data_IF_799109636768
#
_entry.id   IF_799109636768
#
_cell.length_a   1.000
_cell.length_b   1.000
_cell.length_c   1.000
_cell.angle_alpha   90.00
_cell.angle_beta   90.00
_cell.angle_gamma   90.00
#
_symmetry.space_group_name_H-M   'P 1'
#
loop_
_entity.id
_entity.type
_entity.pdbx_description
1 polymer ?
#
# COMPACT_ATOMS: atom_id res chain seq x y z
N UNK A 1 4.06 11.06 -29.41
CA UNK A 1 3.78 10.34 -30.57
C UNK A 1 4.10 8.74 -31.14
N UNK A 2 5.85 8.61 -30.58
CA UNK A 2 6.49 7.46 -31.09
C UNK A 2 5.82 6.23 -30.69
N UNK A 3 5.51 6.46 -29.35
CA UNK A 3 4.90 5.14 -28.22
C UNK A 3 3.49 5.06 -28.46
N UNK A 4 2.42 5.28 -29.10
CA UNK A 4 1.29 6.00 -29.38
C UNK A 4 0.66 5.19 -30.62
N UNK A 5 1.31 4.55 -31.42
CA UNK A 5 0.85 5.03 -32.82
C UNK A 5 -0.76 4.37 -33.05
N UNK A 6 -1.77 4.91 -33.88
CA UNK A 6 -3.02 5.19 -34.10
C UNK A 6 -3.96 5.18 -32.55
N UNK A 7 -3.59 5.71 -31.72
CA UNK A 7 -4.63 5.77 -30.74
C UNK A 7 -5.29 7.43 -30.37
N UNK A 8 -4.98 8.44 -31.75
CA UNK A 8 -5.59 9.47 -31.96
C UNK A 8 -4.90 10.42 -30.31
N UNK A 9 -3.35 10.28 -30.92
CA UNK A 9 -3.02 11.16 -30.04
C UNK A 9 -2.23 12.15 -30.89
N UNK A 10 -2.24 13.90 -31.11
CA UNK A 10 -1.55 14.42 -31.38
C UNK A 10 -0.43 14.99 -31.13
N UNK A 11 0.54 16.08 -31.74
CA UNK A 11 1.59 16.61 -30.85
C UNK A 11 1.52 17.30 -29.80
N UNK A 12 0.20 17.95 -29.80
CA UNK A 12 -0.25 18.77 -28.71
C UNK A 12 -1.16 17.80 -27.48
N UNK A 13 -1.40 16.52 -27.26
CA UNK A 13 -1.73 16.01 -26.63
C UNK A 13 -1.38 15.93 -25.16
N UNK A 14 -1.73 15.53 -24.01
CA UNK A 14 -1.26 15.27 -22.75
C UNK A 14 -1.85 13.55 -22.70
N UNK A 15 -0.83 13.28 -21.89
CA UNK A 15 -1.18 11.71 -21.75
C UNK A 15 -0.78 11.31 -20.47
N UNK A 16 -2.01 10.99 -19.90
CA UNK A 16 -1.35 9.86 -18.17
C UNK A 16 -0.22 8.93 -18.15
N UNK A 17 0.48 9.44 -17.40
CA UNK A 17 1.85 7.97 -17.67
C UNK A 17 2.15 7.77 -16.20
N UNK A 18 1.02 7.81 -15.21
CA UNK A 18 1.16 7.27 -13.84
C UNK A 18 -0.56 7.61 -12.92
N UNK A 19 -0.57 7.28 -11.94
CA UNK A 19 -1.35 7.57 -10.91
C UNK A 19 -2.70 7.42 -12.06
N UNK A 20 -4.06 8.07 -10.98
CA UNK A 20 -5.36 7.85 -11.30
C UNK A 20 -5.10 8.64 -12.82
N UNK A 21 -4.72 9.41 -13.63
CA UNK A 21 -4.47 10.06 -14.72
C UNK A 21 -4.44 8.56 -15.92
N UNK A 22 -3.20 7.70 -15.61
CA UNK A 22 -3.18 6.06 -16.32
C UNK A 22 -3.56 5.43 -15.98
N UNK A 23 -4.41 5.39 -15.01
CA UNK A 23 -5.91 4.26 -15.18
C UNK A 23 -7.17 4.54 -15.95
N UNK A 24 -7.17 5.76 -16.08
CA UNK A 24 -8.42 6.14 -16.45
C UNK A 24 -8.11 6.83 -17.87
N UNK A 25 -6.59 6.88 -18.11
CA UNK A 25 -6.77 7.94 -19.40
C UNK A 25 -7.78 7.45 -20.66
N UNK A 26 -8.00 6.37 -21.23
CA UNK A 26 -9.19 6.61 -21.99
C UNK A 26 -10.67 7.17 -21.31
N UNK A 27 -10.70 6.89 -20.08
CA UNK A 27 -12.20 8.04 -20.05
C UNK A 27 -11.54 9.32 -20.03
N UNK A 28 -10.87 9.73 -19.86
CA UNK A 28 -10.62 11.20 -19.72
C UNK A 28 -9.96 12.18 -20.84
N UNK A 29 -9.63 10.94 -21.57
CA UNK A 29 -8.62 11.47 -23.01
C UNK A 29 -10.06 12.22 -23.68
N UNK A 30 -11.41 11.71 -24.04
CA UNK A 30 -12.17 12.14 -25.13
C UNK A 30 -11.74 11.98 -26.58
N UNK A 31 -11.72 12.42 -27.38
CA UNK A 31 -11.85 12.18 -29.04
C UNK A 31 -11.47 13.64 -29.76
N UNK A 32 -10.54 13.42 -30.52
CA UNK A 32 -10.34 15.03 -31.29
C UNK A 32 -11.71 15.05 -32.46
N UNK A 33 -12.24 16.01 -32.69
CA UNK A 33 -13.23 16.26 -34.08
C UNK A 33 -12.09 16.65 -35.10
N UNK A 34 -12.74 16.49 -36.34
CA UNK A 34 -12.07 17.05 -37.50
C UNK A 34 -12.97 17.25 -38.80
N UNK A 35 -12.63 18.33 -39.31
CA UNK A 35 -13.32 18.54 -40.91
C UNK A 35 -12.69 18.65 -42.33
N UNK A 36 -13.07 17.92 -43.13
CA UNK A 36 -12.39 17.86 -44.35
C UNK A 36 -12.88 19.00 -45.28
N UNK A 37 -12.11 20.04 -45.49
CA UNK A 37 -12.37 21.41 -46.16
C UNK A 37 -11.98 21.68 -47.28
N UNK A 38 -12.27 22.29 -48.25
CA UNK A 38 -11.92 22.71 -49.45
C UNK A 38 -11.76 24.24 -49.17
N UNK A 39 -10.83 24.58 -49.56
CA UNK A 39 -10.03 25.71 -48.90
C UNK A 39 -10.41 26.85 -50.57
N UNK A 40 -10.66 27.53 -50.83
CA UNK A 40 -10.57 28.53 -52.08
C UNK A 40 -8.84 29.30 -52.17
N UNK A 41 -8.86 30.36 -53.28
CA UNK A 41 -7.07 30.43 -53.81
C UNK A 41 -6.53 31.68 -52.63
N UNK A 42 -7.86 31.98 -51.51
CA UNK A 42 -7.62 32.88 -51.10
C UNK A 42 -7.24 32.47 -49.42
N UNK A 43 -7.52 30.74 -49.27
CA UNK A 43 -7.49 30.06 -48.02
C UNK A 43 -8.67 30.41 -47.37
N UNK A 44 -9.68 30.82 -47.83
CA UNK A 44 -11.12 30.73 -47.28
C UNK A 44 -11.45 29.25 -47.38
N UNK A 45 -12.85 29.11 -46.83
CA UNK A 45 -13.51 28.03 -46.38
C UNK A 45 -14.77 27.75 -47.39
N UNK A 46 -14.60 26.96 -48.66
CA UNK A 46 -15.56 27.13 -49.92
C UNK A 46 -16.58 26.26 -49.61
N UNK A 47 -16.13 24.93 -48.69
CA UNK A 47 -17.46 23.70 -48.78
C UNK A 47 -16.78 22.89 -47.56
N UNK A 48 -17.66 22.22 -46.47
CA UNK A 48 -16.97 21.42 -45.49
C UNK A 48 -17.68 20.16 -46.17
N UNK A 49 -16.46 19.08 -46.61
CA UNK A 49 -16.78 18.12 -47.54
C UNK A 49 -17.26 16.80 -46.17
N UNK A 50 -16.88 16.93 -45.20
CA UNK A 50 -17.02 15.72 -44.03
C UNK A 50 -16.42 16.31 -42.39
N UNK A 51 -17.38 16.35 -41.69
CA UNK A 51 -17.06 16.73 -40.22
C UNK A 51 -17.38 15.28 -39.13
N UNK A 52 -16.47 15.22 -38.36
CA UNK A 52 -16.61 14.07 -37.43
C UNK A 52 -15.98 15.55 -35.87
N UNK A 53 -17.40 15.27 -35.41
CA UNK A 53 -17.50 15.83 -33.91
C UNK A 53 -16.44 15.65 -32.86
N UNK A 54 -15.91 16.62 -31.82
CA UNK A 54 -15.30 16.23 -31.08
C UNK A 54 -16.07 15.63 -29.96
N UNK A 55 -15.42 14.23 -29.28
CA UNK A 55 -16.28 14.14 -28.00
C UNK A 55 -14.63 14.21 -26.42
N UNK A 56 -16.10 15.18 -25.85
CA UNK A 56 -15.08 15.53 -24.26
C UNK A 56 -15.11 14.39 -23.78
N UNK A 57 -13.95 14.49 -22.73
CA UNK A 57 -13.87 13.25 -22.05
C UNK A 57 -14.18 13.03 -20.86
N UNK A 58 -14.61 11.55 -20.22
CA UNK A 58 -15.56 11.22 -19.02
C UNK A 58 -15.15 12.23 -17.63
N UNK A 59 -15.86 12.82 -17.13
CA UNK A 59 -15.47 13.07 -15.49
C UNK A 59 -15.17 12.20 -14.71
N UNK A 60 -14.66 11.62 -14.16
CA UNK A 60 -14.20 10.71 -13.01
C UNK A 60 -13.76 11.07 -11.39
N UNK A 61 -14.81 10.43 -10.77
CA UNK A 61 -15.10 10.76 -9.47
C UNK A 61 -14.48 9.36 -8.44
N UNK A 62 -13.32 10.44 -7.72
CA UNK A 62 -13.13 8.98 -6.72
C UNK A 62 -13.72 9.51 -5.22
N UNK A 63 -13.21 8.41 -4.35
CA UNK A 63 -13.80 8.66 -2.89
C UNK A 63 -13.13 9.60 -2.41
N UNK A 64 -11.47 10.07 -2.73
CA UNK A 64 -10.35 10.83 -2.25
C UNK A 64 -11.01 11.57 -1.40
N UNK A 65 -10.93 12.19 -0.01
CA UNK A 65 -11.54 13.50 0.80
C UNK A 65 -9.80 14.43 0.41
N UNK A 66 -9.88 15.41 -0.68
CA UNK A 66 -9.14 16.52 -0.25
C UNK A 66 -8.57 16.98 0.24
N UNK A 67 -9.10 17.35 1.30
CA UNK A 67 -8.60 18.21 2.42
C UNK A 67 -7.78 17.21 3.66
N UNK A 68 -8.96 16.18 4.05
CA UNK A 68 -7.59 14.37 4.60
C UNK A 68 -6.67 14.65 3.79
N UNK A 69 -6.36 13.71 2.68
CA UNK A 69 -5.62 13.95 2.18
C UNK A 69 -3.97 14.59 2.11
N UNK A 70 -4.88 16.43 2.01
CA UNK A 70 -3.90 17.58 1.85
C UNK A 70 -3.56 17.41 3.56
N UNK A 71 -4.13 17.37 4.67
CA UNK A 71 -3.82 17.53 6.28
C UNK A 71 -3.39 16.64 5.91
N UNK A 72 -2.97 15.34 5.77
CA UNK A 72 -1.92 14.11 5.73
C UNK A 72 -0.75 14.63 5.13
N UNK A 73 -1.00 14.92 4.04
CA UNK A 73 0.66 15.24 3.75
C UNK A 73 1.48 16.26 4.56
N UNK A 74 0.74 17.67 4.78
CA UNK A 74 1.62 18.92 5.22
C UNK A 74 2.00 18.22 7.10
N UNK A 75 1.62 17.33 7.29
CA UNK A 75 1.62 16.54 8.90
C UNK A 75 3.59 15.77 8.47
N UNK A 76 3.39 14.86 7.28
CA UNK A 76 4.46 14.28 7.10
C UNK A 76 5.07 14.45 6.07
N UNK A 77 5.02 15.63 5.21
CA UNK A 77 5.52 15.48 3.66
C UNK A 77 7.42 15.98 3.96
N UNK A 78 7.91 16.41 5.14
CA UNK A 78 9.22 16.54 5.28
C UNK A 78 10.11 15.12 5.78
N UNK A 79 9.06 14.14 5.98
CA UNK A 79 9.81 12.68 6.31
C UNK A 79 9.03 11.71 5.41
N UNK A 80 10.02 10.67 4.67
CA UNK A 80 9.83 9.53 3.88
C UNK A 80 8.84 8.43 4.43
N UNK A 81 7.74 9.02 4.25
CA UNK A 81 6.51 7.76 4.76
C UNK A 81 5.18 7.62 3.64
N UNK A 82 4.34 7.22 4.20
CA UNK A 82 2.64 6.73 3.90
C UNK A 82 2.02 6.88 5.08
N UNK A 83 0.79 7.73 4.23
CA UNK A 83 -0.78 7.78 5.16
C UNK A 83 -1.60 6.86 4.55
N UNK A 84 -2.26 6.04 4.71
CA UNK A 84 -3.64 5.20 4.41
C UNK A 84 -4.89 5.48 5.37
N UNK A 85 -5.78 5.95 4.93
CA UNK A 85 -7.34 6.36 5.27
C UNK A 85 -8.13 5.52 4.71
N UNK A 86 -8.97 4.59 5.16
CA UNK A 86 -9.85 4.52 4.77
C UNK A 86 -11.60 4.56 5.79
N UNK A 87 -12.59 4.41 4.73
CA UNK A 87 -14.18 4.34 5.88
C UNK A 87 -13.97 2.94 6.06
N UNK A 88 -14.50 2.49 7.52
CA UNK A 88 -13.99 1.23 7.78
C UNK A 88 -16.05 0.29 7.98
N UNK A 89 -16.98 1.12 7.59
CA UNK A 89 -18.26 0.81 6.98
C UNK A 89 -18.66 0.83 6.05
N UNK A 90 -17.84 1.18 5.22
CA UNK A 90 -17.91 1.35 3.31
C UNK A 90 -16.88 0.45 2.61
N UNK A 91 -15.64 0.58 2.97
CA UNK A 91 -14.56 0.45 2.52
C UNK A 91 -13.90 1.02 1.85
N UNK A 92 -14.11 2.76 1.47
CA UNK A 92 -14.33 3.82 0.83
C UNK A 92 -12.31 4.38 0.79
N UNK A 93 -11.46 3.96 -0.41
CA UNK A 93 -10.15 4.40 0.27
C UNK A 93 -10.26 6.26 0.24
N UNK A 94 -9.90 7.23 1.22
CA UNK A 94 -10.48 8.27 1.92
C UNK A 94 -9.14 9.02 1.69
N UNK A 95 -8.22 8.54 1.81
CA UNK A 95 -6.74 9.57 1.58
C UNK A 95 -5.49 8.12 1.10
N UNK A 96 -4.54 8.24 -0.02
CA UNK A 96 -3.52 7.62 -0.01
C UNK A 96 -2.22 8.31 -0.75
N UNK A 97 -1.34 8.60 0.58
CA UNK A 97 -0.49 9.88 0.82
C UNK A 97 0.58 9.07 0.70
N UNK A 98 2.20 9.44 -0.50
CA UNK A 98 3.14 9.19 -0.36
C UNK A 98 4.38 10.49 -0.03
N UNK A 99 5.16 10.23 0.95
CA UNK A 99 5.87 11.79 1.50
C UNK A 99 7.48 11.01 1.44
N UNK A 100 8.42 12.48 1.09
CA UNK A 100 7.90 13.30 0.36
C UNK A 100 7.02 13.13 -1.37
N UNK A 101 6.87 14.15 -1.43
CA UNK A 101 6.23 13.94 -2.82
C UNK A 101 6.80 14.94 -4.38
N UNK A 102 6.25 15.47 -5.31
CA UNK A 102 6.52 16.43 -6.51
C UNK A 102 5.90 17.23 -6.83
N UNK A 103 6.01 17.68 -7.56
CA UNK A 103 4.94 19.10 -8.67
C UNK A 103 4.50 18.49 -9.96
N UNK A 104 4.08 17.48 -9.50
CA UNK A 104 3.04 16.79 -11.22
C UNK A 104 2.89 18.24 -12.04
N UNK A 105 2.44 18.97 -12.03
CA UNK A 105 1.98 19.93 -12.85
C UNK A 105 4.01 20.57 -13.22
N UNK A 106 4.97 20.34 -12.64
CA UNK A 106 6.64 20.61 -13.18
C UNK A 106 6.34 19.48 -14.96
N UNK A 107 6.14 18.40 -14.40
CA UNK A 107 6.68 17.36 -15.53
C UNK A 107 5.18 17.55 -16.80
N UNK A 108 4.08 18.36 -16.96
CA UNK A 108 3.26 19.01 -17.81
C UNK A 108 4.13 19.80 -18.89
N UNK A 109 4.89 20.82 -18.08
CA UNK A 109 5.18 21.79 -18.13
C UNK A 109 6.61 21.51 -18.91
N UNK A 110 7.41 20.41 -18.68
CA UNK A 110 8.87 19.81 -18.86
C UNK A 110 9.74 19.93 -17.96
N UNK A 111 10.01 18.87 -17.54
CA UNK A 111 11.49 19.01 -16.14
C UNK A 111 12.75 19.77 -16.95
N UNK A 112 13.40 20.36 -16.81
CA UNK A 112 14.68 20.18 -17.12
C UNK A 112 15.35 19.31 -16.44
N UNK A 113 17.06 19.53 -17.36
CA UNK A 113 17.66 17.22 -16.91
C UNK A 113 17.87 17.96 -15.64
N UNK A 114 18.44 19.14 -15.13
CA UNK A 114 18.89 19.29 -13.44
C UNK A 114 17.84 19.15 -12.54
N UNK A 115 16.96 19.23 -13.01
CA UNK A 115 15.90 19.00 -11.97
C UNK A 115 15.16 17.77 -12.02
N UNK A 116 14.76 16.99 -12.95
CA UNK A 116 14.80 15.42 -13.05
C UNK A 116 16.32 14.63 -12.51
N UNK A 117 17.49 15.25 -12.43
CA UNK A 117 18.29 14.56 -11.73
C UNK A 117 18.04 14.78 -10.39
N UNK A 118 17.69 16.38 -9.90
CA UNK A 118 17.60 15.88 -8.43
C UNK A 118 16.63 15.38 -8.04
N UNK A 119 15.35 14.86 -8.60
CA UNK A 119 14.23 14.07 -8.49
C UNK A 119 14.77 12.94 -7.82
N UNK A 120 15.65 12.01 -9.12
CA UNK A 120 16.41 11.00 -8.89
C UNK A 120 16.64 10.68 -8.00
N UNK A 121 18.23 12.00 -7.83
CA UNK A 121 19.22 11.71 -6.62
C UNK A 121 18.80 11.99 -5.16
N UNK A 122 17.45 13.01 -5.17
CA UNK A 122 16.89 12.56 -3.80
C UNK A 122 17.03 11.66 -3.27
N UNK A 123 17.86 11.53 -2.08
CA UNK A 123 18.10 10.61 -0.96
C UNK A 123 16.73 10.35 -0.23
N UNK A 124 15.70 11.59 -0.07
CA UNK A 124 14.19 11.04 0.18
C UNK A 124 13.43 10.48 -0.62
N UNK A 125 13.51 9.80 -2.08
CA UNK A 125 13.32 9.31 -2.91
C UNK A 125 11.57 9.99 -3.56
N UNK A 126 11.46 11.26 -3.61
CA UNK A 126 10.33 11.89 -3.54
C UNK A 126 9.02 11.05 -5.14
N UNK A 127 9.95 10.17 -5.69
CA UNK A 127 9.45 9.44 -6.94
C UNK A 127 8.82 7.97 -6.61
N UNK A 128 9.08 7.52 -5.56
CA UNK A 128 8.87 6.37 -5.30
C UNK A 128 7.53 6.37 -4.62
N UNK A 129 6.75 5.42 -4.41
CA UNK A 129 5.28 5.63 -3.97
C UNK A 129 5.34 4.45 -3.12
N UNK A 130 5.54 4.63 -1.81
CA UNK A 130 5.46 3.72 -0.56
C UNK A 130 4.09 3.30 -0.30
N UNK A 131 3.04 4.30 -0.21
CA UNK A 131 1.83 3.19 -0.06
C UNK A 131 1.46 2.08 -1.41
N UNK A 132 2.19 2.32 -2.53
CA UNK A 132 2.14 0.94 -3.02
C UNK A 132 2.85 -0.38 -3.01
N UNK A 133 3.87 -0.14 -1.98
CA UNK A 133 4.71 -0.87 -1.49
C UNK A 133 4.69 -1.55 -0.03
N UNK A 134 5.39 -2.69 0.23
CA UNK A 134 5.21 -3.96 1.18
C UNK A 134 6.22 -3.10 2.73
N UNK A 135 5.56 -3.01 3.58
CA UNK A 135 6.83 -2.63 4.75
C UNK A 135 6.73 -3.98 5.76
N UNK A 136 7.42 -3.59 7.00
CA UNK A 136 7.79 -4.78 7.99
C UNK A 136 6.45 -4.08 8.89
N UNK A 137 5.31 -4.80 9.28
CA UNK A 137 4.51 -4.27 10.19
C UNK A 137 4.89 -4.09 11.37
N UNK A 138 5.95 -4.96 12.14
CA UNK A 138 6.00 -5.26 13.39
C UNK A 138 4.73 -4.85 14.41
N UNK A 139 4.83 -4.03 15.73
CA UNK A 139 3.75 -4.54 16.42
C UNK A 139 2.54 -4.05 15.81
N UNK A 140 2.11 -3.37 15.40
CA UNK A 140 0.77 -3.28 14.77
C UNK A 140 0.04 -4.68 14.04
N UNK A 141 0.92 -5.59 14.15
CA UNK A 141 0.79 -6.49 13.37
C UNK A 141 -0.13 -7.74 14.79
N UNK A 142 0.33 -7.24 15.87
CA UNK A 142 -0.08 -8.18 17.00
C UNK A 142 -1.40 -8.23 17.51
N UNK A 143 -2.43 -7.12 16.69
CA UNK A 143 -3.73 -7.71 16.55
C UNK A 143 -4.43 -8.46 16.13
N UNK A 144 -3.96 -8.92 14.81
CA UNK A 144 -4.19 -9.44 13.69
C UNK A 144 -3.31 -11.04 13.80
N UNK A 145 -2.40 -11.03 14.95
CA UNK A 145 -2.17 -12.40 15.10
C UNK A 145 -2.96 -12.84 16.48
N UNK A 146 -3.81 -11.89 17.31
CA UNK A 146 -4.17 -11.85 18.73
C UNK A 146 -5.63 -12.64 17.85
N UNK A 147 -6.44 -11.97 16.74
CA UNK A 147 -7.57 -12.54 16.08
C UNK A 147 -7.08 -13.51 15.52
N UNK A 148 -6.09 -14.32 14.61
CA UNK A 148 -5.70 -15.61 14.29
C UNK A 148 -5.88 -16.75 15.38
N UNK A 149 -4.99 -16.18 16.16
CA UNK A 149 -5.25 -16.68 17.73
C UNK A 149 -6.57 -17.32 18.14
N UNK A 150 -7.78 -16.71 18.34
CA UNK A 150 -8.93 -16.46 18.66
C UNK A 150 -9.86 -17.27 17.36
N UNK A 151 -10.06 -17.29 16.59
CA UNK A 151 -10.21 -17.58 15.10
C UNK A 151 -10.01 -18.86 15.28
N UNK A 152 -8.54 -19.47 15.13
CA UNK A 152 -8.30 -20.68 15.49
C UNK A 152 -8.36 -21.92 16.94
N UNK A 153 -8.65 -20.95 17.91
CA UNK A 153 -9.46 -21.31 19.10
C UNK A 153 -8.03 -21.64 19.96
N UNK A 154 -6.79 -21.32 19.42
CA UNK A 154 -5.29 -21.62 19.67
C UNK A 154 -5.10 -21.10 21.02
N UNK A 155 -5.51 -19.68 21.67
CA UNK A 155 -5.44 -19.32 22.12
C UNK A 155 -6.90 -18.45 23.02
N UNK A 156 -6.37 -18.65 24.64
CA UNK A 156 -7.48 -18.18 25.69
C UNK A 156 -7.14 -16.88 26.20
N UNK A 157 -7.83 -15.74 25.44
CA UNK A 157 -7.49 -14.28 25.85
C UNK A 157 -7.26 -14.32 27.18
N UNK A 158 -7.63 -15.03 28.12
CA UNK A 158 -7.76 -14.86 29.27
C UNK A 158 -6.35 -15.82 30.20
N UNK A 159 -5.78 -17.00 29.79
CA UNK A 159 -4.15 -17.54 29.89
C UNK A 159 -3.46 -16.88 30.02
N UNK A 160 -3.14 -17.20 31.10
CA UNK A 160 -1.83 -16.43 31.46
C UNK A 160 -0.10 -16.92 30.96
N UNK A 161 0.31 -16.73 30.28
CA UNK A 161 1.49 -17.13 29.57
C UNK A 161 2.88 -16.93 30.76
N UNK A 162 2.70 -16.32 31.45
CA UNK A 162 3.77 -16.28 32.50
C UNK A 162 4.86 -15.00 31.85
N UNK A 163 5.59 -14.60 33.57
CA UNK A 163 6.11 -13.41 32.87
C UNK A 163 7.40 -14.15 32.82
N UNK A 164 8.34 -13.80 31.48
CA UNK A 164 9.59 -14.47 31.53
C UNK A 164 10.93 -13.34 31.36
N UNK A 165 10.44 -12.56 32.39
CA UNK A 165 11.52 -11.48 32.05
C UNK A 165 11.70 -10.32 30.70
N UNK A 166 12.32 -9.71 30.68
CA UNK A 166 13.16 -9.40 29.67
C UNK A 166 13.17 -9.88 28.23
N UNK A 167 13.63 -10.98 28.69
CA UNK A 167 14.18 -12.10 27.32
C UNK A 167 13.73 -13.61 27.59
N UNK A 168 13.29 -14.01 26.54
CA UNK A 168 12.84 -15.18 26.16
C UNK A 168 13.41 -16.31 25.33
N UNK A 169 13.75 -17.27 25.37
CA UNK A 169 14.19 -18.67 24.18
C UNK A 169 12.95 -20.02 24.59
N UNK A 170 12.92 -20.57 23.83
CA UNK A 170 12.00 -21.35 24.23
C UNK A 170 12.91 -22.50 24.70
N UNK A 171 13.84 -22.86 23.59
CA UNK A 171 14.95 -24.04 24.35
C UNK A 171 16.19 -23.89 23.58
N UNK A 172 17.23 -24.82 24.22
CA UNK A 172 18.55 -24.49 23.27
C UNK A 172 18.81 -24.83 21.85
N UNK A 173 17.55 -25.36 21.24
CA UNK A 173 17.63 -25.61 19.67
C UNK A 173 17.69 -24.09 18.46
N UNK A 174 17.50 -23.05 19.52
CA UNK A 174 17.45 -21.71 18.94
C UNK A 174 19.06 -20.99 19.48
N UNK A 175 19.68 -21.36 19.51
CA UNK A 175 21.36 -20.96 19.69
C UNK A 175 21.25 -20.13 20.40
N UNK A 176 21.63 -18.69 20.35
CA UNK A 176 21.80 -17.81 20.79
C UNK A 176 20.92 -16.81 21.04
N UNK A 177 19.80 -16.96 20.01
CA UNK A 177 18.45 -16.38 19.96
C UNK A 177 17.66 -16.04 20.98
N UNK A 178 17.29 -15.03 20.94
CA UNK A 178 16.22 -14.85 21.99
C UNK A 178 14.91 -13.55 21.71
N UNK A 179 13.98 -13.81 21.96
CA UNK A 179 13.11 -13.01 21.99
C UNK A 179 12.82 -11.90 22.92
N UNK A 180 13.23 -10.63 22.75
CA UNK A 180 13.12 -9.37 24.04
C UNK A 180 11.46 -8.61 23.85
N UNK A 181 11.59 -8.33 25.21
CA UNK A 181 10.39 -7.23 25.29
C UNK A 181 10.83 -6.11 26.37
N UNK A 182 10.23 -4.90 26.23
CA UNK A 182 10.54 -3.72 27.22
C UNK A 182 9.95 -3.83 28.31
N UNK A 183 8.85 -4.54 28.97
CA UNK A 183 8.07 -4.33 30.24
C UNK A 183 8.16 -5.64 30.71
N UNK A 184 8.01 -6.05 31.96
CA UNK A 184 7.78 -7.05 32.90
C UNK A 184 6.54 -6.25 33.65
N UNK A 185 4.94 -7.32 33.25
CA UNK A 185 4.05 -6.88 34.37
C UNK A 185 3.25 -8.16 34.33
N UNK A 186 2.24 -8.43 35.18
CA UNK A 186 1.42 -9.52 35.50
C UNK A 186 -0.09 -8.94 35.87
N UNK A 187 -1.03 -10.03 35.39
CA UNK A 187 -0.70 -10.99 34.24
C UNK A 187 -0.53 -11.22 32.87
N UNK A 188 0.32 -12.07 32.73
CA UNK A 188 0.83 -12.10 31.20
C UNK A 188 -0.28 -12.47 29.98
N UNK A 189 -1.45 -12.03 30.29
CA UNK A 189 -2.62 -12.03 29.21
C UNK A 189 -3.25 -11.39 27.77
N UNK A 190 -3.24 -12.17 27.12
CA UNK A 190 -3.64 -10.98 25.88
C UNK A 190 -3.52 -9.70 25.75
N UNK A 191 -4.87 -9.05 26.72
CA UNK A 191 -4.93 -7.80 27.27
C UNK A 191 -3.81 -6.65 27.62
N UNK A 192 -3.05 -7.18 27.89
CA UNK A 192 -2.13 -6.56 29.05
C UNK A 192 -0.63 -6.83 27.70
N UNK A 193 -1.02 -7.65 26.92
CA UNK A 193 0.15 -8.29 25.97
C UNK A 193 0.21 -7.05 25.15
N UNK A 194 -0.78 -6.46 24.46
CA UNK A 194 -1.19 -5.81 23.44
C UNK A 194 -1.00 -4.20 24.56
N UNK A 195 -1.35 -3.94 25.39
CA UNK A 195 -1.37 -2.42 26.12
C UNK A 195 0.15 -2.57 26.24
N UNK A 196 1.08 -3.54 26.75
CA UNK A 196 2.75 -3.34 26.87
C UNK A 196 3.24 -3.66 25.82
N UNK A 197 3.03 -4.13 24.15
CA UNK A 197 3.31 -4.14 23.21
C UNK A 197 4.47 -5.63 23.18
N UNK A 198 3.86 -6.59 24.08
CA UNK A 198 4.89 -7.79 24.58
C UNK A 198 5.35 -8.59 23.16
N UNK A 199 6.60 -8.82 22.83
CA UNK A 199 6.76 -9.61 21.89
C UNK A 199 7.01 -11.09 22.28
N UNK A 200 7.28 -11.60 23.34
CA UNK A 200 7.48 -12.47 24.43
C UNK A 200 6.14 -13.22 23.97
N UNK A 201 5.00 -12.34 24.52
CA UNK A 201 3.83 -12.75 24.41
C UNK A 201 3.36 -13.64 23.33
N UNK A 202 3.35 -12.50 22.29
CA UNK A 202 3.13 -12.83 20.95
C UNK A 202 3.92 -14.09 20.06
N UNK A 203 5.40 -13.89 20.11
CA UNK A 203 6.21 -14.89 20.06
C UNK A 203 5.62 -16.28 20.04
N UNK A 204 5.12 -16.35 21.48
CA UNK A 204 4.36 -17.80 22.14
C UNK A 204 3.21 -18.20 21.84
N UNK A 205 2.28 -17.07 20.92
CA UNK A 205 0.96 -17.11 20.53
C UNK A 205 1.39 -17.78 19.57
N UNK A 206 2.56 -17.30 18.17
CA UNK A 206 2.40 -17.75 17.26
C UNK A 206 2.91 -19.46 17.17
N UNK A 207 3.73 -19.87 17.91
CA UNK A 207 3.71 -20.73 18.43
C UNK A 207 2.78 -21.96 18.31
N UNK A 208 1.85 -21.31 19.28
CA UNK A 208 1.10 -22.28 19.85
C UNK A 208 -0.07 -22.09 19.22
N UNK A 209 -0.13 -21.00 18.16
CA UNK A 209 -1.22 -20.93 16.96
C UNK A 209 -0.45 -22.43 15.82
N UNK A 210 0.99 -22.34 15.40
CA UNK A 210 1.49 -23.09 14.99
C UNK A 210 1.52 -22.84 13.47
N UNK A 211 2.28 -22.86 12.26
CA UNK A 211 2.88 -22.89 11.44
C UNK A 211 1.58 -23.07 10.28
N UNK A 212 0.85 -23.90 10.32
CA UNK A 212 -0.19 -24.01 8.99
C UNK A 212 -1.51 -23.05 9.42
N UNK A 213 -1.54 -23.36 10.95
CA UNK A 213 -2.88 -22.25 11.04
C UNK A 213 -2.50 -21.01 10.68
N UNK A 214 -1.48 -19.78 11.02
CA UNK A 214 -0.49 -19.40 10.82
C UNK A 214 -0.60 -18.93 9.68
N UNK A 215 -0.59 -19.40 8.62
CA UNK A 215 -0.26 -19.50 6.91
C UNK A 215 -2.09 -19.37 6.51
N UNK A 216 -2.25 -20.18 6.69
CA UNK A 216 -3.76 -20.67 6.10
C UNK A 216 -4.65 -18.98 6.65
N UNK A 217 -4.86 -18.82 7.67
CA UNK A 217 -5.60 -17.80 8.45
C UNK A 217 -4.71 -16.52 7.66
N UNK A 218 -3.70 -16.24 7.43
CA UNK A 218 -3.31 -14.87 6.34
C UNK A 218 -3.69 -15.29 5.11
N UNK A 219 -3.95 -16.36 4.51
CA UNK A 219 -3.77 -17.18 2.77
C UNK A 219 -5.56 -16.00 2.81
N UNK A 220 -6.36 -16.68 3.88
CA UNK A 220 -7.70 -16.27 4.24
C UNK A 220 -8.14 -14.62 3.82
N UNK A 221 -7.20 -14.02 4.41
CA UNK A 221 -7.33 -12.62 4.29
C UNK A 221 -6.67 -12.01 3.65
N UNK A 222 -6.09 -12.77 2.92
CA UNK A 222 -5.47 -12.20 1.70
C UNK A 222 -4.08 -11.90 1.03
N UNK A 223 -3.01 -12.62 2.29
CA UNK A 223 -1.91 -12.64 2.31
C UNK A 223 -1.58 -13.23 0.62
N UNK A 224 -0.39 -13.36 0.05
CA UNK A 224 0.31 -13.69 -0.84
C UNK A 224 -0.78 -13.81 -2.57
N UNK A 225 -1.75 -12.63 -2.14
CA UNK A 225 -2.50 -12.83 -3.40
C UNK A 225 -2.40 -10.90 -3.58
N UNK A 226 -2.72 -11.23 -5.19
CA UNK A 226 -3.11 -9.34 -5.88
C UNK A 226 -4.27 -9.20 -4.78
N UNK A 227 -4.00 -7.78 -4.53
CA UNK A 227 -4.86 -6.83 -3.90
C UNK A 227 -6.12 -6.28 -4.91
N UNK A 228 -7.23 -6.73 -4.59
CA UNK A 228 -8.14 -5.90 -5.62
C UNK A 228 -8.47 -4.76 -5.43
N UNK A 229 -7.53 -3.58 -6.47
CA UNK A 229 -7.69 -2.31 -5.87
C UNK A 229 -7.19 -1.89 -7.31
N UNK A 230 -7.99 -0.80 -7.85
CA UNK A 230 -7.64 -0.19 -9.26
C UNK A 230 -5.96 0.30 -9.17
N UNK A 231 -5.42 0.35 -8.83
CA UNK A 231 -3.77 0.31 -8.29
C UNK A 231 -3.03 -0.44 -8.49
N UNK A 232 -2.34 -1.02 -8.94
CA UNK A 232 -1.70 -2.34 -8.57
C UNK A 232 -0.87 -2.07 -7.41
N UNK A 233 -0.59 -2.70 -6.27
CA UNK A 233 -0.29 -2.56 -5.09
C UNK A 233 1.07 -3.68 -4.82
N UNK A 234 1.98 -3.62 -4.14
CA UNK A 234 2.54 -5.29 -3.83
C UNK A 234 1.44 -6.19 -3.14
N UNK A 235 1.71 -7.04 -3.36
CA UNK A 235 1.37 -8.12 -2.69
C UNK A 235 1.95 -7.94 -1.27
N UNK A 236 0.83 -8.27 0.16
CA UNK A 236 1.17 -8.73 0.88
C UNK A 236 1.70 -10.41 1.55
N UNK A 237 3.23 -10.44 2.34
CA UNK A 237 3.14 -11.72 2.47
C UNK A 237 4.12 -12.06 3.98
N UNK A 238 3.87 -13.40 4.19
CA UNK A 238 4.53 -14.17 5.06
C UNK A 238 5.33 -14.44 5.28
N UNK A 239 6.49 -14.50 3.76
CA UNK A 239 7.74 -15.18 3.85
C UNK A 239 8.53 -14.73 2.75
N UNK A 240 9.74 -14.76 2.58
CA UNK A 240 10.78 -14.64 0.87
C UNK A 240 10.30 -16.14 0.11
N UNK A 241 9.88 -17.39 0.82
CA UNK A 241 8.96 -18.31 0.50
C UNK A 241 7.46 -18.11 -0.03
N UNK A 242 6.90 -19.75 0.00
CA UNK A 242 5.53 -19.87 0.34
C UNK A 242 5.28 -19.93 1.72
N UNK A 243 6.74 -20.62 2.19
CA UNK A 243 6.34 -21.24 3.77
C UNK A 243 7.06 -20.19 4.95
N UNK A 244 6.74 -20.93 6.15
CA UNK A 244 7.33 -20.15 7.32
C UNK A 244 8.26 -21.73 7.84
N UNK A 245 9.03 -21.48 7.50
CA UNK A 245 10.15 -22.79 7.66
C UNK A 245 10.73 -22.93 8.97
N UNK A 246 10.81 -22.06 10.24
CA UNK A 246 11.28 -22.25 10.89
C UNK A 246 10.47 -21.92 11.92
N UNK A 247 10.87 -22.48 13.34
CA UNK A 247 10.18 -21.73 14.85
C UNK A 247 10.65 -20.42 14.91
N UNK A 248 12.48 -20.27 15.03
CA UNK A 248 11.83 -18.54 15.00
C UNK A 248 11.55 -17.94 14.15
N UNK A 249 11.53 -17.60 12.75
CA UNK A 249 11.30 -17.32 12.03
C UNK A 249 8.91 -17.05 12.30
N UNK A 250 8.50 -18.40 12.69
CA UNK A 250 7.49 -17.81 13.38
C UNK A 250 7.10 -17.19 14.27
N UNK A 251 7.79 -17.44 15.43
CA UNK A 251 7.87 -16.58 16.91
C UNK A 251 8.23 -15.26 16.08
N UNK A 252 8.75 -14.91 15.55
CA UNK A 252 9.15 -13.73 14.97
C UNK A 252 8.12 -12.56 13.91
N UNK A 253 7.05 -13.59 13.16
CA UNK A 253 5.36 -13.23 12.51
C UNK A 253 4.66 -13.15 13.47
N UNK A 254 4.89 -13.47 14.90
CA UNK A 254 3.83 -13.26 15.89
C UNK A 254 4.11 -11.99 16.33
N UNK A 255 4.94 -11.02 16.33
CA UNK A 255 5.30 -9.87 16.78
C UNK A 255 5.69 -9.10 15.32
N UNK A 256 5.16 -9.19 13.87
CA UNK A 256 5.32 -8.45 12.63
C UNK A 256 6.88 -8.27 12.22
N UNK A 257 7.74 -8.91 12.71
CA UNK A 257 8.62 -9.15 12.46
C UNK A 257 9.25 -10.39 10.76
N UNK A 258 10.82 -11.16 11.63
CA UNK A 258 10.75 -12.43 10.05
C UNK A 258 10.60 -11.42 8.75
N UNK A 259 9.70 -12.43 8.34
CA UNK A 259 9.63 -12.07 7.17
C UNK A 259 8.18 -11.53 7.02
N UNK A 260 7.46 -11.32 7.39
CA UNK A 260 6.13 -10.87 7.31
C UNK A 260 6.57 -9.18 6.65
N UNK A 261 6.00 -9.27 5.63
CA UNK A 261 5.32 -7.58 5.01
C UNK A 261 4.39 -7.64 4.59
N UNK A 262 4.09 -6.02 4.89
CA UNK A 262 2.14 -5.94 4.97
C UNK A 262 1.94 -4.46 4.05
N UNK A 263 1.64 -4.36 2.85
CA UNK A 263 0.86 -3.02 1.92
C UNK A 263 0.18 -2.39 3.36
N UNK A 264 0.50 -1.42 3.22
CA UNK A 264 0.03 -0.24 4.12
C UNK A 264 -1.90 -0.19 3.91
N UNK A 265 -2.54 0.04 2.76
CA UNK A 265 -3.79 -0.08 2.29
C UNK A 265 -4.15 -1.54 3.21
N UNK A 266 -3.46 -2.60 2.49
CA UNK A 266 -4.12 -4.16 3.34
C UNK A 266 -4.08 -4.45 5.19
N UNK A 267 -2.82 -3.43 5.18
CA UNK A 267 -3.26 -3.42 6.80
C UNK A 267 -3.96 -2.91 7.34
N UNK A 268 -4.94 -1.82 6.73
CA UNK A 268 -5.79 -1.36 7.30
C UNK A 268 -6.93 -2.08 6.89
N UNK A 269 -7.35 -2.63 5.51
CA UNK A 269 -8.66 -3.47 5.56
C UNK A 269 -8.69 -4.55 6.57
N UNK A 270 -7.76 -5.00 7.25
CA UNK A 270 -7.91 -6.25 7.77
C UNK A 270 -7.67 -5.71 9.13
N UNK A 271 -7.79 -4.54 9.71
CA UNK A 271 -7.89 -4.43 11.10
C UNK A 271 -9.39 -3.91 11.22
N UNK A 272 -10.42 -3.84 10.11
CA UNK A 272 -12.24 -3.42 10.00
C UNK A 272 -12.72 -5.00 9.78
N UNK A 273 -11.49 -5.99 9.67
CA UNK A 273 -12.48 -7.37 9.29
C UNK A 273 -12.91 -8.03 11.12
#
# INVERSE_FOLDING_TARGET
MENHPGEGYSAESVIGRSGVEKLYEKQLKGKDGCDIKILDSDGEVKEVLASIFKEDGMDIRLTIDSDLQKSLYEQFKEDPGCSVAMNPYTGEVLALVSTPSYDNNEFIRGLSSEKWTSLNEDEKKPLYNRFRQVWCPGSTFKPVVAGIGLKTGSIDPKEDFGNEGLAWQKDSSWGSYQVTTLHEYEPVIMKNAIIYSDNIYFAKAALKIGSENFMNTLNEIGFNQDMPFEIAMQESTYSNTDKIETEIQLADSGYGQGQILVNPLHLASIIFI
#
